data_IF_429585466866
#
_entry.id   IF_429585466866
#
_cell.length_a   1.000
_cell.length_b   1.000
_cell.length_c   1.000
_cell.angle_alpha   90.00
_cell.angle_beta   90.00
_cell.angle_gamma   90.00
#
_symmetry.space_group_name_H-M   'P 1'
#
loop_
_entity.id
_entity.type
_entity.pdbx_description
1 polymer ?
#
# COMPACT_ATOMS: atom_id res chain seq x y z
N UNK A 1 -16.97 -21.74 0.16
CA UNK A 1 -16.19 -20.59 0.20
C UNK A 1 -16.45 -19.61 -0.75
N UNK A 2 -16.77 -18.22 0.08
CA UNK A 2 -17.29 -17.06 -0.86
C UNK A 2 -15.87 -15.93 -1.12
N UNK A 3 -15.72 -16.35 -2.34
CA UNK A 3 -13.92 -15.39 -3.12
C UNK A 3 -14.76 -14.17 -2.63
N UNK A 4 -13.41 -13.72 -2.30
CA UNK A 4 -13.59 -12.10 -2.32
C UNK A 4 -13.46 -11.41 -3.57
N UNK A 5 -14.88 -11.41 -4.09
CA UNK A 5 -15.22 -10.49 -5.70
C UNK A 5 -14.49 -9.15 -5.16
N UNK A 6 -13.36 -8.77 -6.38
CA UNK A 6 -12.27 -7.54 -6.19
C UNK A 6 -13.24 -7.04 -7.99
N UNK A 7 -13.91 -5.86 -7.65
CA UNK A 7 -13.89 -5.12 -9.26
C UNK A 7 -13.36 -4.82 -10.02
N UNK A 8 -12.88 -4.39 -11.21
CA UNK A 8 -12.24 -3.74 -12.53
C UNK A 8 -11.42 -2.39 -11.70
N UNK A 9 -12.64 -1.38 -11.06
CA UNK A 9 -12.30 -0.62 -10.72
C UNK A 9 -10.83 -0.59 -9.70
N UNK A 10 -11.35 -1.67 -8.38
CA UNK A 10 -10.36 -1.61 -7.26
C UNK A 10 -9.33 -2.31 -7.61
N UNK A 11 -8.98 -2.85 -9.15
CA UNK A 11 -7.53 -3.76 -9.34
C UNK A 11 -7.08 -2.47 -9.88
N UNK A 12 -7.55 -1.79 -11.00
CA UNK A 12 -7.00 -0.61 -11.73
C UNK A 12 -5.86 0.49 -10.68
N UNK A 13 -7.32 0.86 -9.70
CA UNK A 13 -6.42 1.71 -8.72
C UNK A 13 -5.34 1.17 -8.27
N UNK A 14 -5.30 -0.31 -7.81
CA UNK A 14 -4.22 -0.95 -7.41
C UNK A 14 -2.78 -1.23 -8.26
N UNK A 15 -3.48 -1.18 -9.10
CA UNK A 15 -1.75 -1.42 -9.92
C UNK A 15 -1.49 -0.06 -10.37
N UNK A 16 -2.58 1.07 -10.02
CA UNK A 16 -1.61 2.43 -10.35
C UNK A 16 -1.14 2.92 -9.22
N UNK A 17 -1.64 2.06 -8.03
CA UNK A 17 -0.99 2.39 -6.79
C UNK A 17 0.38 1.99 -6.54
N UNK A 18 0.80 0.71 -7.09
CA UNK A 18 1.77 -0.51 -7.31
C UNK A 18 2.49 0.44 -8.19
N UNK A 19 2.69 0.69 -9.30
CA UNK A 19 3.43 1.52 -10.03
C UNK A 19 3.62 2.62 -9.89
N UNK A 20 2.79 3.61 -8.93
CA UNK A 20 3.05 5.09 -8.46
C UNK A 20 4.02 4.96 -7.28
N UNK A 21 3.56 4.21 -6.52
CA UNK A 21 4.51 4.01 -4.95
C UNK A 21 5.80 3.07 -5.55
N UNK A 22 6.13 2.34 -6.43
CA UNK A 22 7.52 1.74 -6.91
C UNK A 22 8.34 2.70 -7.43
N UNK A 23 7.56 3.55 -8.43
CA UNK A 23 8.76 4.72 -9.12
C UNK A 23 8.88 5.78 -7.93
N UNK A 24 8.13 5.91 -7.09
CA UNK A 24 8.20 7.00 -6.21
C UNK A 24 9.52 6.64 -5.34
N UNK A 25 9.51 4.80 -5.11
CA UNK A 25 10.33 5.02 -3.97
C UNK A 25 11.73 4.52 -5.10
N UNK A 26 11.72 4.22 -5.88
CA UNK A 26 13.16 3.66 -6.86
C UNK A 26 13.47 5.41 -7.00
N UNK A 27 12.97 6.48 -7.54
CA UNK A 27 13.44 7.74 -7.46
C UNK A 27 13.38 8.23 -6.62
N UNK A 28 13.61 8.02 -5.01
CA UNK A 28 14.12 7.85 -3.58
C UNK A 28 15.45 7.88 -3.81
N UNK A 29 15.65 6.99 -3.91
CA UNK A 29 16.75 6.60 -4.49
C UNK A 29 17.90 7.19 -4.90
N UNK A 30 17.86 7.55 -6.21
CA UNK A 30 18.57 8.25 -6.90
C UNK A 30 18.47 9.51 -7.03
N UNK A 31 17.31 10.73 -6.71
CA UNK A 31 17.31 11.83 -6.35
C UNK A 31 17.88 12.68 -5.49
N UNK A 32 18.51 13.40 -5.85
CA UNK A 32 18.80 14.29 -4.96
C UNK A 32 17.89 15.79 -4.40
N UNK A 33 17.79 16.18 -3.70
CA UNK A 33 16.55 16.86 -3.19
C UNK A 33 17.16 18.30 -2.70
N UNK A 34 16.48 19.79 -2.93
CA UNK A 34 17.17 20.82 -2.77
C UNK A 34 18.13 20.79 -1.95
N UNK A 35 19.33 21.55 -2.05
CA UNK A 35 19.96 22.22 -0.27
C UNK A 35 20.02 23.39 -0.25
N UNK A 36 20.67 23.97 0.87
CA UNK A 36 20.69 25.53 1.04
C UNK A 36 20.95 26.36 -0.23
N UNK A 37 21.57 25.94 -0.83
CA UNK A 37 22.75 26.72 -2.32
C UNK A 37 22.46 26.07 -3.73
N UNK A 38 21.53 25.02 -3.45
CA UNK A 38 21.71 24.01 -4.47
C UNK A 38 19.74 23.70 -5.32
N UNK A 39 19.50 23.47 -6.11
CA UNK A 39 18.15 23.23 -6.44
C UNK A 39 18.33 21.70 -6.63
N UNK A 40 16.89 21.09 -6.66
CA UNK A 40 16.71 19.94 -6.77
C UNK A 40 17.37 19.18 -8.35
N UNK A 41 17.40 18.16 -8.15
CA UNK A 41 17.89 17.58 -9.71
C UNK A 41 16.57 17.23 -10.28
N UNK A 42 16.90 16.63 -11.92
CA UNK A 42 15.74 16.14 -13.00
C UNK A 42 14.66 15.16 -12.10
N UNK A 43 15.45 14.33 -11.17
CA UNK A 43 14.84 12.97 -10.95
C UNK A 43 13.90 13.86 -9.82
N UNK A 44 14.68 14.52 -9.04
CA UNK A 44 13.97 15.21 -7.92
C UNK A 44 12.29 15.71 -8.47
N UNK A 45 12.29 16.70 -9.96
CA UNK A 45 10.94 17.14 -10.78
C UNK A 45 10.63 15.94 -10.87
N UNK A 46 10.92 14.77 -11.11
CA UNK A 46 9.83 13.87 -11.74
C UNK A 46 9.46 13.21 -10.38
N UNK A 47 9.72 12.80 -9.09
CA UNK A 47 9.54 12.46 -8.13
C UNK A 47 8.30 13.55 -7.46
N UNK A 48 8.26 14.95 -7.31
CA UNK A 48 7.42 15.34 -7.13
C UNK A 48 6.19 15.52 -8.09
N UNK A 49 6.60 15.29 -9.55
CA UNK A 49 5.26 15.07 -10.40
C UNK A 49 4.78 13.55 -9.93
N UNK A 50 5.24 13.01 -9.91
CA UNK A 50 4.88 11.14 -9.52
C UNK A 50 4.14 10.50 -8.34
N UNK A 51 4.55 11.80 -7.52
CA UNK A 51 4.16 12.48 -5.81
C UNK A 51 2.53 12.75 -5.74
N UNK A 52 2.54 13.75 -6.75
CA UNK A 52 1.00 14.23 -7.12
C UNK A 52 0.24 13.54 -7.78
N UNK A 53 0.74 12.45 -9.03
CA UNK A 53 -0.18 11.75 -9.46
C UNK A 53 -0.80 10.76 -8.47
N UNK A 54 0.30 9.65 -7.24
CA UNK A 54 -0.45 9.16 -6.36
C UNK A 54 -1.02 9.92 -5.35
N UNK A 55 -0.96 11.15 -5.28
CA UNK A 55 -1.85 11.97 -4.36
C UNK A 55 -3.31 11.54 -5.32
N UNK A 56 -3.37 11.84 -6.40
CA UNK A 56 -4.47 11.70 -7.05
C UNK A 56 -5.04 10.34 -6.96
N UNK A 57 -4.53 9.18 -7.24
CA UNK A 57 -4.84 8.12 -7.27
C UNK A 57 -5.23 7.74 -5.67
N UNK A 58 -4.23 8.06 -5.04
CA UNK A 58 -4.95 7.85 -3.14
C UNK A 58 -6.37 8.39 -3.03
N UNK A 59 -6.75 9.69 -3.40
CA UNK A 59 -7.68 10.22 -3.27
C UNK A 59 -8.86 9.39 -4.08
N UNK A 60 -8.91 9.09 -5.13
CA UNK A 60 -9.52 8.04 -6.22
C UNK A 60 -9.62 6.72 -5.28
N UNK A 61 -8.91 6.30 -4.64
CA UNK A 61 -8.85 5.07 -3.43
C UNK A 61 -9.80 5.83 -2.54
N UNK A 62 -9.76 6.50 -1.76
CA UNK A 62 -10.99 6.96 -0.63
C UNK A 62 -11.93 6.99 -1.26
N UNK A 63 -12.19 7.69 -2.06
CA UNK A 63 -13.20 7.93 -2.82
C UNK A 63 -14.45 6.66 -3.23
N UNK A 64 -13.45 5.73 -4.07
CA UNK A 64 -14.16 4.51 -4.36
C UNK A 64 -14.27 3.79 -3.28
N UNK A 65 -13.07 3.85 -2.16
CA UNK A 65 -13.82 2.94 -0.69
C UNK A 65 -14.76 3.27 -0.17
N UNK A 66 -15.47 4.32 0.07
CA UNK A 66 -17.09 5.06 0.57
C UNK A 66 -17.95 4.88 -0.30
N UNK A 67 -17.88 4.90 -1.90
CA UNK A 67 -18.92 4.37 -2.65
C UNK A 67 -19.10 2.95 -2.87
N UNK A 68 -18.13 1.77 -2.79
CA UNK A 68 -18.45 0.37 -3.24
C UNK A 68 -18.66 -0.37 -1.74
N UNK A 69 -19.86 -1.16 -2.52
CA UNK A 69 -20.75 -1.75 -1.70
C UNK A 69 -20.41 -2.95 -1.59
N UNK A 70 -20.04 -4.14 -2.55
CA UNK A 70 -20.07 -5.21 -2.91
C UNK A 70 -18.53 -5.60 -1.93
N UNK A 71 -17.58 -5.07 -1.87
CA UNK A 71 -16.12 -5.25 -1.68
C UNK A 71 -16.35 -5.20 -0.04
N UNK A 72 -15.04 -5.80 0.04
CA UNK A 72 -14.42 -5.23 1.64
C UNK A 72 -14.19 -3.79 2.20
N UNK A 73 -15.38 -3.65 2.91
CA UNK A 73 -15.26 -2.20 3.23
C UNK A 73 -14.04 -1.71 4.59
N UNK A 74 -14.20 -0.20 4.77
CA UNK A 74 -13.07 0.40 5.25
C UNK A 74 -12.68 -0.26 7.17
N UNK A 75 -14.02 -0.80 7.35
CA UNK A 75 -14.29 -1.31 8.73
C UNK A 75 -13.26 -2.64 8.58
N UNK A 76 -12.87 -3.44 7.57
CA UNK A 76 -12.39 -4.77 7.32
C UNK A 76 -10.62 -4.28 7.50
N UNK A 77 -10.51 -3.25 6.32
CA UNK A 77 -8.91 -2.57 6.13
C UNK A 77 -8.44 -1.51 7.50
N UNK A 78 -9.03 -1.28 7.97
CA UNK A 78 -8.69 -0.80 9.67
C UNK A 78 -9.58 -1.19 10.87
N UNK A 79 -8.98 -2.63 10.98
CA UNK A 79 -9.34 -3.45 12.77
C UNK A 79 -9.20 -2.72 13.82
N UNK A 80 -7.85 -1.55 13.85
CA UNK A 80 -7.28 -1.06 14.84
C UNK A 80 -8.44 -0.14 15.81
N UNK A 81 -9.60 -0.13 15.06
CA UNK A 81 -11.14 1.00 15.93
C UNK A 81 -11.88 -0.11 16.29
N UNK A 82 -11.72 -1.39 16.46
CA UNK A 82 -12.66 -2.65 16.59
C UNK A 82 -11.95 -3.59 17.37
N UNK A 83 -12.03 -3.70 18.79
CA UNK A 83 -11.42 -5.11 19.38
C UNK A 83 -11.57 -6.09 19.10
N UNK A 84 -12.72 -6.49 18.97
CA UNK A 84 -13.25 -8.05 17.89
C UNK A 84 -12.58 -7.82 16.81
N UNK A 85 -12.39 -7.28 15.92
CA UNK A 85 -11.44 -7.49 14.57
C UNK A 85 -10.05 -7.21 15.08
N UNK A 86 -9.65 -6.66 16.10
CA UNK A 86 -8.39 -6.51 16.23
C UNK A 86 -8.06 -8.19 16.75
N UNK A 87 -8.72 -8.64 17.85
CA UNK A 87 -8.43 -10.18 17.91
C UNK A 87 -8.53 -10.97 17.02
N UNK A 88 -9.25 -11.37 16.06
CA UNK A 88 -9.82 -11.79 14.91
C UNK A 88 -8.23 -11.53 14.03
N UNK A 89 -7.20 -10.33 14.04
CA UNK A 89 -6.39 -10.08 13.35
C UNK A 89 -5.46 -10.62 14.10
N UNK A 90 -4.98 -10.92 15.88
CA UNK A 90 -3.74 -11.56 16.17
C UNK A 90 -4.43 -13.04 16.27
N UNK A 91 -5.25 -13.67 16.22
CA UNK A 91 -5.76 -14.85 15.45
C UNK A 91 -5.53 -15.47 14.52
N UNK A 92 -5.70 -14.92 13.45
CA UNK A 92 -5.01 -14.98 12.08
C UNK A 92 -3.75 -14.78 12.03
N UNK A 93 -3.33 -14.07 13.03
CA UNK A 93 -1.24 -13.77 12.78
C UNK A 93 -0.82 -15.16 13.29
N UNK A 94 -1.46 -15.76 14.86
CA UNK A 94 -0.85 -16.85 15.60
C UNK A 94 -0.96 -18.05 14.66
N UNK A 95 -2.26 -18.30 13.55
CA UNK A 95 -2.33 -19.55 12.94
C UNK A 95 -1.24 -19.25 11.63
N UNK A 96 -0.68 -18.32 11.42
CA UNK A 96 0.44 -17.99 10.74
C UNK A 96 1.33 -18.13 10.72
N UNK A 97 1.92 -17.80 12.03
CA UNK A 97 3.47 -18.03 13.28
C UNK A 97 3.45 -19.81 13.40
N UNK A 98 2.37 -20.32 13.42
CA UNK A 98 1.99 -21.84 13.48
C UNK A 98 2.62 -22.75 12.23
N UNK A 99 1.89 -22.52 10.95
CA UNK A 99 1.90 -22.72 10.17
C UNK A 99 3.69 -22.78 9.68
N UNK A 100 3.84 -21.66 9.35
CA UNK A 100 5.24 -21.14 8.95
C UNK A 100 6.40 -21.98 9.84
N UNK A 101 6.02 -22.15 11.49
CA UNK A 101 6.81 -23.02 12.50
C UNK A 101 7.07 -24.43 12.04
N UNK A 102 5.86 -24.60 11.24
CA UNK A 102 5.75 -26.73 10.90
C UNK A 102 5.77 -26.20 9.48
N UNK A 103 6.07 -25.75 8.36
CA UNK A 103 7.14 -25.29 7.26
C UNK A 103 5.94 -25.78 6.27
N UNK A 104 5.31 -25.00 6.39
CA UNK A 104 3.73 -24.94 5.80
C UNK A 104 3.48 -23.45 5.62
N UNK A 105 3.59 -23.07 4.28
CA UNK A 105 3.10 -21.83 3.75
C UNK A 105 1.31 -22.20 4.18
N UNK A 106 0.88 -20.44 4.94
CA UNK A 106 -0.51 -20.75 5.51
C UNK A 106 -1.46 -20.58 4.36
N UNK A 107 -1.88 -21.24 3.58
CA UNK A 107 -2.43 -20.85 2.44
C UNK A 107 -3.58 -20.16 2.35
N UNK A 108 -4.45 -19.36 1.64
CA UNK A 108 -5.45 -18.72 1.16
C UNK A 108 -6.90 -18.19 2.06
N UNK A 109 -6.98 -18.34 3.87
CA UNK A 109 -7.91 -18.15 4.57
C UNK A 109 -7.93 -16.84 5.29
N UNK A 110 -6.59 -16.35 5.69
CA UNK A 110 -6.11 -15.36 6.46
C UNK A 110 -6.69 -13.82 5.92
N UNK A 111 -8.00 -13.82 5.87
CA UNK A 111 -8.62 -12.36 5.34
C UNK A 111 -8.21 -10.98 6.68
N UNK A 112 -8.54 -11.52 8.02
CA UNK A 112 -8.47 -10.23 8.93
C UNK A 112 -6.98 -9.38 8.72
N UNK A 113 -5.51 -10.27 8.59
CA UNK A 113 -4.50 -10.07 8.81
C UNK A 113 -3.83 -9.36 7.66
N UNK A 114 -4.94 -10.06 6.04
CA UNK A 114 -4.32 -9.36 4.86
C UNK A 114 -4.98 -7.84 4.68
N UNK A 115 -5.93 -8.06 5.37
CA UNK A 115 -6.97 -6.59 4.95
C UNK A 115 -6.27 -5.59 6.10
N UNK A 116 -5.65 -6.00 7.35
CA UNK A 116 -4.95 -5.31 8.26
C UNK A 116 -3.78 -4.59 7.47
N UNK A 117 -3.18 -5.47 6.93
CA UNK A 117 -1.41 -5.26 6.78
C UNK A 117 -2.34 -4.29 4.80
N UNK A 118 -2.91 -4.56 3.96
CA UNK A 118 -3.58 -3.65 3.49
C UNK A 118 -3.78 -2.20 3.71
N UNK A 119 -4.71 -2.36 5.04
CA UNK A 119 -4.71 -0.82 5.55
C UNK A 119 -3.86 -0.25 5.92
N UNK A 120 -2.71 -0.97 6.36
CA UNK A 120 -1.46 0.15 6.75
C UNK A 120 -0.53 0.67 5.75
N UNK A 121 -0.90 -0.05 4.68
CA UNK A 121 -0.29 0.33 3.83
C UNK A 121 -1.01 1.88 2.80
N UNK A 122 -1.86 1.79 3.21
CA UNK A 122 -2.80 2.43 2.24
C UNK A 122 -2.80 3.96 3.27
N UNK A 123 -2.39 3.55 4.72
CA UNK A 123 -2.36 5.09 5.74
C UNK A 123 -1.25 5.50 5.37
N UNK A 124 0.38 4.37 5.19
CA UNK A 124 1.55 4.45 5.52
C UNK A 124 1.56 5.34 3.79
N UNK A 125 1.16 5.19 2.87
CA UNK A 125 1.27 5.80 1.55
C UNK A 125 0.13 7.26 1.57
N UNK A 126 -0.93 7.29 2.63
CA UNK A 126 -1.61 8.60 2.62
C UNK A 126 -0.82 9.34 3.15
N UNK A 127 -0.22 9.03 4.36
CA UNK A 127 0.55 9.94 5.09
C UNK A 127 1.75 10.60 4.20
N UNK A 128 2.49 9.68 3.29
CA UNK A 128 3.75 9.86 2.66
C UNK A 128 2.93 10.93 1.79
N UNK A 129 2.21 11.08 0.78
CA UNK A 129 1.42 11.77 -0.12
C UNK A 129 0.89 12.83 0.61
N UNK A 130 0.47 13.05 1.91
CA UNK A 130 0.19 14.23 2.26
C UNK A 130 1.27 15.18 2.69
N UNK A 131 1.73 14.93 3.33
CA UNK A 131 3.28 15.45 3.99
C UNK A 131 4.29 15.67 3.02
N UNK A 132 4.14 15.02 1.57
CA UNK A 132 5.28 15.51 0.14
C UNK A 132 4.37 16.47 -0.27
N UNK A 133 3.04 16.69 -0.67
CA UNK A 133 2.54 17.28 -1.23
C UNK A 133 2.33 18.53 -0.14
N UNK A 134 2.18 18.50 0.80
CA UNK A 134 1.95 19.32 1.81
C UNK A 134 3.24 20.62 1.74
N UNK A 135 4.63 19.89 1.67
CA UNK A 135 5.84 20.85 1.61
C UNK A 135 5.98 20.97 0.30
N UNK A 136 5.30 20.58 -0.71
CA UNK A 136 5.38 21.18 -2.08
C UNK A 136 4.67 22.10 -1.77
N UNK A 137 3.55 22.43 -1.59
CA UNK A 137 2.10 23.53 -2.15
C UNK A 137 2.66 25.30 -1.05
N UNK A 138 3.30 24.42 0.35
CA UNK A 138 2.93 25.16 1.64
C UNK A 138 4.78 25.61 2.33
N UNK A 139 5.41 26.31 1.86
CA UNK A 139 6.57 26.97 2.40
C UNK A 139 6.63 26.52 3.65
N UNK A 140 5.87 27.09 4.80
CA UNK A 140 5.52 27.06 5.98
C UNK A 140 5.10 25.40 6.64
N UNK A 141 4.78 24.53 6.14
CA UNK A 141 4.63 23.14 6.23
C UNK A 141 5.93 22.07 5.53
N UNK A 142 7.33 22.71 5.53
CA UNK A 142 8.45 22.02 4.87
C UNK A 142 8.99 21.01 5.80
N UNK A 143 8.58 21.41 7.21
CA UNK A 143 8.63 20.14 8.51
C UNK A 143 8.52 18.92 8.34
N UNK A 144 7.36 18.98 7.59
CA UNK A 144 6.49 18.07 7.19
C UNK A 144 7.26 16.57 6.26
N UNK A 145 8.46 17.02 5.46
CA UNK A 145 8.96 16.22 4.83
C UNK A 145 9.94 15.63 5.82
N UNK A 146 10.08 16.13 6.99
CA UNK A 146 10.94 15.25 7.81
C UNK A 146 9.59 13.71 8.06
N UNK A 147 8.75 14.04 8.16
CA UNK A 147 7.50 12.37 8.42
C UNK A 147 7.45 11.84 7.33
N UNK A 148 7.60 12.37 5.95
CA UNK A 148 7.53 11.67 5.20
C UNK A 148 8.78 11.19 4.64
N UNK A 149 10.34 11.52 4.96
CA UNK A 149 11.19 10.98 4.68
C UNK A 149 11.22 9.20 5.50
N UNK A 150 10.68 9.86 7.24
CA UNK A 150 10.69 8.47 8.15
C UNK A 150 10.15 7.64 7.53
N UNK A 151 8.82 7.89 6.91
CA UNK A 151 7.53 7.01 6.58
C UNK A 151 8.16 6.18 5.13
N UNK A 152 9.06 6.75 4.66
CA UNK A 152 9.90 5.89 3.44
C UNK A 152 10.35 5.03 3.28
N UNK A 153 10.64 4.86 4.73
CA UNK A 153 11.90 3.72 5.56
C UNK A 153 10.25 2.13 5.26
N UNK A 154 9.33 2.94 6.01
CA UNK A 154 8.12 1.71 6.28
C UNK A 154 7.41 1.68 5.26
N UNK A 155 7.58 2.55 4.34
CA UNK A 155 6.61 1.89 3.03
C UNK A 155 7.78 1.29 2.11
N UNK A 156 8.86 1.40 2.32
CA UNK A 156 9.89 0.11 2.37
C UNK A 156 10.08 -1.33 2.22
N UNK A 157 10.01 -1.35 3.51
CA UNK A 157 9.36 -2.41 4.44
C UNK A 157 8.57 -2.88 3.87
N UNK A 158 6.93 -2.19 4.08
CA UNK A 158 6.02 -2.53 3.36
C UNK A 158 5.54 -3.40 2.34
N UNK A 159 6.35 -2.75 1.37
CA UNK A 159 6.51 -3.01 -0.38
C UNK A 159 7.23 -3.91 -0.38
N UNK A 160 8.21 -4.25 0.16
CA UNK A 160 9.50 -5.29 0.09
C UNK A 160 8.30 -7.22 1.09
N UNK A 161 7.75 -6.58 2.05
CA UNK A 161 7.10 -7.85 2.80
C UNK A 161 5.96 -7.86 1.48
N UNK A 162 5.51 -6.87 1.67
CA UNK A 162 3.32 -7.12 0.86
C UNK A 162 3.94 -8.14 -0.99
N UNK A 163 4.87 -7.54 -1.43
CA UNK A 163 5.48 -8.17 -2.75
C UNK A 163 5.79 -9.70 -2.72
N UNK A 164 6.76 -9.01 -1.45
CA UNK A 164 7.50 -10.40 -1.35
C UNK A 164 6.44 -11.78 -1.36
N UNK A 165 5.47 -11.94 -0.01
CA UNK A 165 4.67 -12.92 0.20
C UNK A 165 3.82 -12.91 -1.53
N UNK A 166 3.51 -12.16 -2.07
CA UNK A 166 2.88 -11.97 -3.27
C UNK A 166 3.37 -13.18 -4.19
N UNK A 167 4.75 -12.60 -4.33
CA UNK A 167 5.64 -13.84 -5.20
C UNK A 167 5.69 -15.09 -4.70
N UNK A 168 5.47 -15.52 -2.95
CA UNK A 168 5.96 -16.56 -2.37
C UNK A 168 4.97 -17.57 -2.68
N UNK A 169 3.37 -16.77 -2.68
CA UNK A 169 2.41 -17.36 -2.89
C UNK A 169 2.21 -17.97 -4.51
N UNK A 170 2.64 -16.78 -5.87
CA UNK A 170 2.43 -17.20 -7.12
C UNK A 170 3.55 -18.77 -7.18
N UNK A 171 4.36 -18.64 -7.15
CA UNK A 171 5.40 -20.08 -6.73
C UNK A 171 4.73 -21.26 -6.36
N UNK A 172 3.81 -21.03 -5.15
CA UNK A 172 3.17 -21.91 -4.63
C UNK A 172 1.84 -22.34 -5.36
N UNK A 173 1.73 -22.12 -6.54
CA UNK A 173 0.42 -22.25 -7.42
C UNK A 173 -0.66 -21.53 -7.33
N UNK A 174 -0.33 -20.27 -6.12
CA UNK A 174 -1.65 -19.54 -6.13
C UNK A 174 -1.53 -18.70 -7.23
N UNK A 175 -3.01 -18.78 -7.52
CA UNK A 175 -3.48 -17.45 -9.01
C UNK A 175 -3.46 -16.18 -8.14
N UNK A 176 -2.94 -15.48 -6.99
CA UNK A 176 -3.52 -14.32 -6.13
C UNK A 176 -2.86 -13.55 -7.19
N UNK A 177 -1.63 -13.49 -7.60
CA UNK A 177 -1.39 -12.28 -8.62
C UNK A 177 -2.09 -12.10 -10.04
N UNK A 178 -2.35 -13.23 -10.92
CA UNK A 178 -3.37 -12.91 -11.61
C UNK A 178 -4.47 -12.68 -11.68
N UNK A 179 -4.78 -13.07 -10.34
CA UNK A 179 -6.34 -12.17 -9.88
C UNK A 179 -6.41 -10.64 -9.47
N UNK A 180 -5.32 -10.06 -9.03
CA UNK A 180 -5.05 -8.85 -8.51
C UNK A 180 -4.85 -7.76 -9.94
N UNK A 181 -3.97 -8.73 -11.52
CA UNK A 181 -3.56 -7.81 -11.88
C UNK A 181 -4.11 -8.39 -13.42
N UNK A 182 -4.81 -9.58 -13.81
CA UNK A 182 -6.01 -9.60 -14.92
C UNK A 182 -7.44 -9.00 -14.87
N UNK A 183 -7.47 -7.87 -15.42
CA UNK A 183 -8.59 -6.53 -15.98
C UNK A 183 -9.54 -7.49 -16.66
N UNK A 184 -9.34 -8.82 -17.39
CA UNK A 184 -9.91 -9.12 -17.93
C UNK A 184 -10.29 -10.35 -16.99
N UNK A 185 -11.96 -10.98 -17.24
CA UNK A 185 -12.64 -12.30 -16.35
C UNK A 185 -12.32 -13.15 -18.03
N UNK A 186 -11.43 -14.57 -17.66
CA UNK A 186 -11.84 -15.34 -18.19
C UNK A 186 -12.74 -16.30 -17.27
#
# INVERSE_FOLDING_TARGET
MVEQYRSRTTRIIHILLALTITIQLALSTAMQSPGRNRPGDQWFEVHEKVGLASLAVLAGFWIWGLVRTREVGFAMLFPWFSLNRMRAVIADLGVHLRSIRHGKLPLREAKPLANAVHGLGILVATIMAVTGAAGYFIPQARALLGIHTAFSTLMWAYLIGHAGIAVIHGFSGDRLLWRMFALYKR
#
